data_IF_594092015648
#
_entry.id   IF_594092015648
#
_cell.length_a   1.000
_cell.length_b   1.000
_cell.length_c   1.000
_cell.angle_alpha   90.00
_cell.angle_beta   90.00
_cell.angle_gamma   90.00
#
_symmetry.space_group_name_H-M   'P 1'
#
loop_
_entity.id
_entity.type
_entity.pdbx_description
1 polymer ?
#
# COMPACT_ATOMS: atom_id res chain seq x y z
N UNK A 1 -25.92 0.05 0.35
CA UNK A 1 -25.49 1.52 0.16
C UNK A 1 -25.63 2.34 -0.29
N UNK A 2 -25.47 3.79 -0.38
CA UNK A 2 -25.35 4.57 -1.89
C UNK A 2 -24.06 4.54 -1.84
N UNK A 3 -23.57 5.17 -3.50
CA UNK A 3 -22.63 5.12 -4.14
C UNK A 3 -22.09 6.48 -3.32
N UNK A 4 -20.96 6.86 -3.27
CA UNK A 4 -20.17 7.78 -3.09
C UNK A 4 -19.16 8.25 -4.66
N UNK A 5 -18.73 9.01 -5.54
CA UNK A 5 -18.08 8.87 -6.34
C UNK A 5 -17.95 8.18 -7.11
N UNK A 6 -18.95 7.53 -7.30
CA UNK A 6 -19.36 6.07 -7.56
C UNK A 6 -18.85 5.17 -7.49
N UNK A 7 -18.35 4.74 -6.41
CA UNK A 7 -17.72 3.63 -5.06
C UNK A 7 -18.70 3.23 -3.74
N UNK A 8 -18.69 2.09 -3.22
CA UNK A 8 -19.49 1.57 -1.93
C UNK A 8 -18.19 1.83 -0.90
N UNK A 9 -17.05 1.91 -1.37
CA UNK A 9 -15.63 1.72 -0.53
C UNK A 9 -15.76 2.48 0.68
N UNK A 10 -15.44 2.67 1.69
CA UNK A 10 -15.29 3.70 2.89
C UNK A 10 -13.63 3.92 3.32
N UNK A 11 -13.90 5.43 2.79
CA UNK A 11 -12.74 6.48 3.39
C UNK A 11 -12.72 6.78 4.68
N UNK A 12 -12.48 6.23 5.56
CA UNK A 12 -12.94 6.38 7.39
C UNK A 12 -12.42 7.69 7.83
N UNK A 13 -11.10 8.18 7.37
CA UNK A 13 -10.28 9.65 7.70
C UNK A 13 -11.00 10.60 6.86
N UNK A 14 -11.64 10.89 5.76
CA UNK A 14 -13.12 11.69 5.19
C UNK A 14 -13.91 11.86 5.21
N UNK A 15 -14.04 10.25 6.13
CA UNK A 15 -15.66 10.09 6.51
C UNK A 15 -16.79 9.94 5.73
N UNK A 16 -16.36 9.71 4.68
CA UNK A 16 -17.20 9.24 3.45
C UNK A 16 -17.51 7.67 2.85
N UNK A 17 -18.40 7.29 2.40
CA UNK A 17 -18.57 5.99 1.47
C UNK A 17 -18.92 4.96 2.54
N UNK A 18 -19.28 4.18 2.35
CA UNK A 18 -19.72 2.80 3.08
C UNK A 18 -20.87 2.67 3.60
N UNK A 19 -20.76 2.67 4.82
CA UNK A 19 -21.84 2.78 6.25
C UNK A 19 -21.35 3.78 6.44
N UNK A 20 -21.93 4.55 6.37
CA UNK A 20 -21.94 6.35 6.91
C UNK A 20 -20.65 6.78 7.21
N UNK A 21 -19.26 6.10 6.45
CA UNK A 21 -18.32 6.81 6.47
C UNK A 21 -17.42 6.25 7.66
N UNK A 22 -18.04 5.44 8.02
CA UNK A 22 -17.39 4.89 8.96
C UNK A 22 -16.83 3.32 9.41
N UNK A 23 -15.95 2.82 10.21
CA UNK A 23 -16.12 1.32 10.85
C UNK A 23 -17.03 0.74 11.40
N UNK A 24 -17.72 -0.59 11.20
CA UNK A 24 -19.17 -0.91 11.56
C UNK A 24 -18.73 -0.75 13.14
N UNK A 25 -20.21 -0.19 13.62
CA UNK A 25 -20.37 -0.90 15.17
C UNK A 25 -21.54 -1.44 15.87
N UNK A 26 -21.39 -1.70 16.87
CA UNK A 26 -22.40 -2.86 17.49
C UNK A 26 -23.80 -1.92 17.41
N UNK A 27 -24.43 -2.86 17.37
CA UNK A 27 -25.98 -2.66 16.56
C UNK A 27 -25.92 -1.42 15.01
N UNK A 28 -25.10 -1.52 14.45
CA UNK A 28 -25.46 -1.46 12.91
C UNK A 28 -25.82 -2.22 12.18
N UNK A 29 -27.06 -1.78 11.31
CA UNK A 29 -27.93 -2.80 10.28
C UNK A 29 -27.48 -2.14 8.76
N UNK A 30 -26.90 -3.86 8.27
CA UNK A 30 -26.64 -3.41 7.12
C UNK A 30 -27.76 -4.37 6.27
N UNK A 31 -28.52 -3.38 5.12
CA UNK A 31 -29.47 -3.76 4.18
C UNK A 31 -28.61 -4.76 3.36
N UNK A 32 -29.03 -6.08 3.18
CA UNK A 32 -28.55 -7.06 2.37
C UNK A 32 -29.24 -7.09 0.81
N UNK A 33 -28.05 -7.38 -0.07
CA UNK A 33 -29.18 -6.81 -1.60
C UNK A 33 -30.16 -7.71 -2.16
N UNK A 34 -31.06 -7.48 -2.81
CA UNK A 34 -32.38 -8.34 -2.78
C UNK A 34 -32.75 -7.70 -4.70
N UNK A 35 -32.19 -8.68 -5.30
CA UNK A 35 -32.54 -8.42 -6.83
C UNK A 35 -33.91 -8.23 -7.28
N UNK A 36 -34.85 -8.98 -6.83
CA UNK A 36 -36.51 -8.73 -6.41
C UNK A 36 -36.94 -7.70 -6.57
N UNK A 37 -36.41 -6.82 -5.57
CA UNK A 37 -36.87 -5.24 -5.47
C UNK A 37 -36.68 -4.58 -6.44
N UNK A 38 -37.16 -3.37 -6.77
CA UNK A 38 -36.69 -2.86 -7.30
C UNK A 38 -35.67 -1.31 -6.87
N UNK A 39 -36.17 -1.25 -5.71
CA UNK A 39 -35.25 -0.29 -4.79
C UNK A 39 -33.36 -0.99 -5.21
N UNK A 40 -32.99 -2.28 -4.86
CA UNK A 40 -31.64 -2.70 -5.38
C UNK A 40 -31.08 -2.61 -6.27
N UNK A 41 -30.09 -1.25 -6.11
CA UNK A 41 -29.01 -0.95 -7.27
C UNK A 41 -27.83 -2.02 -7.26
N UNK A 42 -27.94 -2.87 -6.35
CA UNK A 42 -26.70 -3.78 -6.77
C UNK A 42 -26.74 -4.88 -7.82
N UNK A 43 -26.05 -5.15 -8.54
CA UNK A 43 -25.65 -5.85 -9.32
C UNK A 43 -26.38 -7.65 -9.19
N UNK A 44 -27.35 -8.28 -9.51
CA UNK A 44 -27.46 -9.62 -9.21
C UNK A 44 -26.44 -10.77 -9.80
N UNK A 45 -26.02 -11.30 -8.89
CA UNK A 45 -25.43 -12.76 -8.82
C UNK A 45 -25.27 -13.30 -10.56
N UNK A 46 -23.88 -13.48 -10.66
CA UNK A 46 -23.29 -13.88 -12.41
C UNK A 46 -23.47 -15.56 -12.10
N UNK A 47 -23.30 -15.91 -11.07
CA UNK A 47 -23.12 -17.20 -11.09
C UNK A 47 -23.44 -18.18 -9.40
N UNK A 48 -23.80 -19.33 -10.20
CA UNK A 48 -24.18 -19.95 -8.31
C UNK A 48 -22.84 -19.94 -7.44
N UNK A 49 -23.26 -20.23 -6.01
CA UNK A 49 -22.31 -20.34 -4.68
C UNK A 49 -21.30 -21.60 -5.42
N UNK A 50 -20.05 -21.56 -4.95
CA UNK A 50 -19.57 -22.44 -5.31
C UNK A 50 -18.19 -22.13 -4.43
N UNK A 51 -17.72 -23.31 -3.59
CA UNK A 51 -16.45 -23.70 -3.07
C UNK A 51 -15.13 -23.06 -3.88
N UNK A 52 -14.05 -22.56 -3.33
CA UNK A 52 -13.18 -21.97 -4.13
C UNK A 52 -11.82 -23.33 -4.12
N UNK A 53 -11.10 -24.07 -5.31
CA UNK A 53 -10.28 -24.38 -5.12
C UNK A 53 -8.84 -24.32 -4.70
N UNK A 54 -9.34 -25.30 -3.60
CA UNK A 54 -7.85 -24.89 -2.11
C UNK A 54 -6.59 -24.27 -2.93
N UNK A 55 -6.59 -24.62 -4.08
CA UNK A 55 -4.92 -24.45 -5.02
C UNK A 55 -4.79 -22.59 -4.94
N UNK A 56 -6.50 -22.01 -5.35
CA UNK A 56 -6.47 -20.18 -5.16
C UNK A 56 -6.06 -19.81 -4.09
N UNK A 57 -6.14 -20.53 -2.74
CA UNK A 57 -6.11 -19.90 -1.65
C UNK A 57 -4.50 -19.31 -1.13
N UNK A 58 -3.44 -18.57 -1.33
CA UNK A 58 -2.73 -17.49 -1.14
C UNK A 58 -2.22 -18.45 0.19
N UNK A 59 -0.84 -18.60 0.56
CA UNK A 59 0.08 -19.36 1.21
C UNK A 59 0.11 -17.79 2.38
N UNK A 60 -0.15 -17.77 3.57
CA UNK A 60 0.00 -16.76 4.58
C UNK A 60 1.29 -17.02 5.38
N UNK A 61 2.13 -16.38 5.59
CA UNK A 61 3.20 -16.45 6.93
C UNK A 61 3.59 -15.54 7.28
N UNK A 62 4.39 -15.36 8.24
CA UNK A 62 5.35 -14.19 8.76
C UNK A 62 6.42 -13.65 7.75
N UNK A 63 6.53 -14.03 6.85
CA UNK A 63 7.73 -13.89 6.48
C UNK A 63 7.05 -13.46 4.78
N UNK A 64 7.29 -12.98 3.95
CA UNK A 64 6.60 -11.74 2.79
C UNK A 64 7.61 -11.86 1.92
N UNK A 65 7.77 -12.39 0.61
CA UNK A 65 8.08 -12.18 -0.28
C UNK A 65 7.19 -11.26 -1.45
N UNK A 66 7.87 -9.98 -1.49
CA UNK A 66 6.73 -9.01 -2.17
C UNK A 66 7.73 -8.53 -3.80
N UNK A 67 6.76 -8.88 -4.78
CA UNK A 67 7.76 -8.47 -6.05
C UNK A 67 7.09 -7.01 -6.26
N UNK A 68 8.28 -6.04 -6.74
CA UNK A 68 8.49 -4.31 -7.13
C UNK A 68 9.29 -3.76 -8.44
N UNK A 69 8.46 -2.89 -9.03
CA UNK A 69 9.46 -2.36 -10.10
C UNK A 69 9.96 -1.50 -9.48
N UNK A 70 11.25 -1.55 -10.14
CA UNK A 70 12.37 -0.27 -9.86
C UNK A 70 11.77 0.75 -10.38
N UNK A 71 12.15 1.63 -9.46
CA UNK A 71 11.75 3.28 -9.97
C UNK A 71 10.17 3.60 -9.29
N UNK A 72 9.91 5.20 -9.36
CA UNK A 72 10.49 5.94 -10.06
C UNK A 72 11.80 6.76 -9.83
N UNK A 73 12.23 6.95 -8.30
CA UNK A 73 13.39 7.46 -7.60
C UNK A 73 14.54 6.63 -7.66
N UNK A 74 14.68 5.37 -7.88
CA UNK A 74 15.81 4.22 -7.82
C UNK A 74 17.07 4.60 -8.35
N UNK A 75 17.13 5.69 -9.68
CA UNK A 75 18.07 6.50 -10.33
C UNK A 75 19.04 6.67 -9.13
N UNK A 76 20.47 6.28 -9.33
CA UNK A 76 22.08 7.11 -8.42
C UNK A 76 21.91 8.14 -8.37
N UNK A 77 20.76 9.23 -8.70
CA UNK A 77 20.46 10.74 -8.08
C UNK A 77 20.16 10.78 -6.67
N UNK A 78 19.91 9.78 -6.34
CA UNK A 78 19.00 10.03 -4.81
C UNK A 78 19.48 9.04 -4.17
N UNK A 79 19.73 8.06 -4.23
CA UNK A 79 20.71 6.57 -3.52
C UNK A 79 21.74 5.89 -4.10
N UNK A 80 22.73 5.54 -3.19
CA UNK A 80 23.87 4.87 -3.51
C UNK A 80 23.70 3.77 -4.02
N UNK A 81 24.32 3.15 -5.29
CA UNK A 81 24.13 1.84 -5.48
C UNK A 81 24.01 0.79 -4.60
N UNK A 82 25.04 0.81 -3.73
CA UNK A 82 25.35 0.11 -2.46
C UNK A 82 24.00 0.22 -1.44
N UNK A 83 22.85 1.04 -1.40
CA UNK A 83 21.94 1.68 -0.55
C UNK A 83 20.75 0.68 -1.04
N UNK A 84 20.70 0.83 -2.93
CA UNK A 84 19.97 0.10 -3.45
C UNK A 84 20.22 -1.52 -3.56
N UNK A 85 20.74 -2.02 -3.40
CA UNK A 85 21.42 -3.62 -3.19
C UNK A 85 21.32 -3.81 -1.60
N UNK A 86 21.65 -3.08 -0.95
CA UNK A 86 21.06 -3.15 0.67
C UNK A 86 19.67 -3.54 1.09
N UNK A 87 19.04 -2.25 0.26
CA UNK A 87 17.66 -2.98 0.08
C UNK A 87 16.81 -3.78 0.00
N UNK A 88 17.27 -4.48 -1.21
CA UNK A 88 16.91 -6.00 -1.97
C UNK A 88 16.74 -7.01 -1.13
N UNK A 89 18.87 -6.83 -0.68
CA UNK A 89 19.10 -8.25 0.36
C UNK A 89 18.57 -7.98 1.82
N UNK A 90 17.82 -6.85 2.09
CA UNK A 90 17.49 -6.70 3.60
C UNK A 90 15.87 -7.46 3.58
N UNK A 91 16.28 -7.86 5.17
CA UNK A 91 14.62 -8.13 5.76
C UNK A 91 13.84 -6.58 6.13
N UNK A 92 12.85 -6.51 5.81
CA UNK A 92 12.21 -5.06 6.71
C UNK A 92 10.87 -5.50 7.23
N UNK A 93 11.06 -5.53 8.86
CA UNK A 93 10.62 -5.45 9.48
C UNK A 93 8.97 -4.30 9.57
N UNK A 94 7.63 -5.01 9.43
CA UNK A 94 6.43 -4.05 10.03
C UNK A 94 6.35 -3.46 11.17
N UNK A 95 6.46 -2.43 10.84
CA UNK A 95 6.21 -1.49 11.94
C UNK A 95 4.61 -1.43 12.63
N UNK A 96 4.46 -1.19 14.14
CA UNK A 96 2.63 -1.27 14.79
C UNK A 96 2.61 0.11 14.44
N UNK A 97 3.25 1.20 13.55
CA UNK A 97 2.22 2.28 13.39
C UNK A 97 2.00 1.95 12.08
N UNK A 98 1.26 0.58 11.49
CA UNK A 98 0.88 0.41 10.38
C UNK A 98 -0.53 0.77 9.59
N UNK A 99 -1.34 1.28 9.19
CA UNK A 99 -2.86 1.60 9.11
C UNK A 99 -2.74 1.01 7.36
N UNK A 100 -4.12 1.42 6.89
CA UNK A 100 -4.56 1.88 5.48
C UNK A 100 -4.19 2.57 4.71
N UNK A 101 -3.59 4.11 5.31
CA UNK A 101 -3.09 5.25 4.62
C UNK A 101 -1.43 4.78 4.42
N UNK A 102 -0.93 4.00 5.17
CA UNK A 102 0.61 3.18 4.86
C UNK A 102 0.76 2.32 5.53
N UNK A 103 1.92 1.15 5.23
CA UNK A 103 2.35 0.15 6.18
C UNK A 103 4.61 0.99 5.89
N UNK A 104 4.09 0.97 7.68
CA UNK A 104 5.73 1.42 8.20
C UNK A 104 6.74 0.25 8.23
N UNK A 105 7.75 0.44 8.05
CA UNK A 105 9.21 -0.51 7.55
C UNK A 105 10.23 0.18 8.61
N UNK A 106 11.08 -0.93 9.42
CA UNK A 106 11.77 -0.92 10.41
C UNK A 106 12.94 -1.65 9.93
N UNK A 107 14.41 -1.31 8.82
CA UNK A 107 15.27 -1.99 8.46
C UNK A 107 16.38 -0.81 8.43
N UNK A 108 17.67 -1.13 7.58
CA UNK A 108 18.45 -0.60 7.06
C UNK A 108 18.47 0.92 6.70
N UNK A 109 19.40 1.62 7.23
CA UNK A 109 19.07 3.38 6.73
C UNK A 109 19.75 3.14 5.40
N UNK A 110 19.11 4.36 4.68
CA UNK A 110 19.40 4.62 3.23
C UNK A 110 20.93 5.20 3.68
N UNK A 111 22.09 5.07 2.60
CA UNK A 111 22.67 5.73 2.06
C UNK A 111 22.19 6.84 1.03
N UNK A 112 22.81 8.08 0.72
CA UNK A 112 22.02 8.94 0.41
C UNK A 112 23.45 9.98 -0.78
N UNK A 113 22.89 9.32 -2.20
CA UNK A 113 24.19 9.76 -3.03
C UNK A 113 24.11 11.79 -3.17
N UNK A 114 22.83 12.09 -2.13
CA UNK A 114 22.80 14.14 -2.57
C UNK A 114 23.67 14.27 -0.93
N UNK A 115 23.95 15.22 -0.77
CA UNK A 115 23.91 15.93 0.42
C UNK A 115 22.65 16.79 1.18
N UNK A 116 22.03 17.14 0.45
CA UNK A 116 20.90 17.90 0.96
C UNK A 116 19.12 17.64 -0.31
N UNK A 117 18.46 18.22 -0.42
CA UNK A 117 17.12 18.13 -0.88
C UNK A 117 17.17 19.24 -1.68
N UNK A 118 18.36 20.29 -1.82
CA UNK A 118 18.08 21.52 -2.51
C UNK A 118 17.47 22.60 -2.06
N UNK A 119 16.54 22.90 -3.55
CA UNK A 119 15.37 24.06 -3.40
C UNK A 119 14.07 23.38 -2.96
N UNK A 120 14.00 22.08 -2.93
CA UNK A 120 12.53 21.32 -2.51
C UNK A 120 12.51 21.06 -0.68
N UNK A 121 14.05 21.03 -0.26
CA UNK A 121 14.35 21.01 1.23
C UNK A 121 15.41 20.89 1.75
N UNK A 122 15.48 20.93 2.93
CA UNK A 122 17.27 20.43 3.54
C UNK A 122 17.38 19.10 4.03
N UNK A 123 16.28 18.11 3.79
CA UNK A 123 16.28 16.73 3.95
C UNK A 123 16.65 15.97 2.92
N UNK A 124 18.19 14.96 2.94
CA UNK A 124 18.02 14.31 1.84
C UNK A 124 17.12 13.34 1.19
N UNK A 125 15.81 13.07 2.03
CA UNK A 125 15.17 12.27 1.00
C UNK A 125 13.85 12.99 -0.26
N UNK A 126 13.76 14.36 -0.02
CA UNK A 126 13.04 15.20 -0.28
C UNK A 126 13.71 15.88 -1.62
N UNK A 127 11.86 15.54 -2.64
CA UNK A 127 12.56 15.82 -3.94
C UNK A 127 11.27 17.24 -4.14
N UNK A 128 10.77 17.73 -5.54
CA UNK A 128 10.02 18.66 -5.75
C UNK A 128 8.22 17.61 -5.50
N UNK A 129 7.33 18.59 -5.20
CA UNK A 129 6.57 17.39 -5.00
C UNK A 129 5.81 16.54 -5.94
N UNK A 130 5.84 15.40 -6.16
CA UNK A 130 5.07 14.82 -7.44
C UNK A 130 4.14 13.77 -6.64
N UNK A 131 2.82 13.08 -8.10
CA UNK A 131 2.40 12.03 -7.70
C UNK A 131 2.77 10.37 -7.43
N UNK A 132 2.43 10.11 -6.51
CA UNK A 132 2.69 8.86 -6.01
C UNK A 132 1.86 8.10 -6.41
N UNK A 133 2.71 6.69 -6.68
CA UNK A 133 2.05 5.36 -7.49
C UNK A 133 1.16 4.52 -6.35
N UNK A 134 0.45 4.10 -6.16
CA UNK A 134 -0.06 2.83 -5.39
C UNK A 134 0.92 1.65 -5.00
N UNK A 135 1.26 1.59 -3.73
CA UNK A 135 2.50 1.09 -3.45
C UNK A 135 3.71 0.91 -3.60
N UNK A 136 3.78 2.64 -3.72
CA UNK A 136 5.05 3.36 -3.64
C UNK A 136 5.61 3.29 -2.60
N UNK A 137 6.66 2.63 -2.35
CA UNK A 137 7.48 2.42 -1.08
C UNK A 137 8.59 4.45 -0.94
N UNK A 138 7.87 4.83 -0.16
CA UNK A 138 7.99 6.28 -0.03
C UNK A 138 9.04 6.54 1.46
N UNK A 139 10.37 6.72 0.84
CA UNK A 139 11.23 7.51 2.20
C UNK A 139 11.17 9.07 2.95
N UNK A 140 9.92 8.80 3.74
CA UNK A 140 10.17 9.96 4.36
C UNK A 140 10.93 9.99 5.80
N UNK A 141 12.46 10.24 5.41
CA UNK A 141 13.38 10.28 5.97
C UNK A 141 13.92 9.00 5.92
N UNK A 142 14.88 8.24 7.47
CA UNK A 142 15.21 7.24 7.15
C UNK A 142 14.94 5.66 7.45
N UNK A 143 13.26 5.92 7.63
CA UNK A 143 12.11 5.16 7.72
C UNK A 143 11.45 4.72 6.57
N UNK A 144 11.08 3.86 5.62
CA UNK A 144 10.26 3.41 4.48
C UNK A 144 9.14 3.41 5.21
N UNK A 145 7.29 4.12 4.42
CA UNK A 145 6.07 3.56 4.44
C UNK A 145 5.70 3.27 2.97
N UNK A 146 5.34 2.25 2.57
CA UNK A 146 4.18 1.88 1.87
C UNK A 146 2.73 2.32 1.48
N UNK A 147 2.86 3.01 0.52
CA UNK A 147 1.69 3.98 0.31
C UNK A 147 0.36 2.92 -0.22
N UNK A 148 -0.36 2.94 0.80
CA UNK A 148 -1.29 2.23 0.45
C UNK A 148 -2.68 2.76 -0.16
N UNK A 149 -4.23 1.71 -0.07
CA UNK A 149 -5.25 2.35 -1.16
C UNK A 149 -5.88 3.94 -0.59
N UNK A 150 -5.08 3.99 0.94
CA UNK A 150 -6.31 5.30 1.82
C UNK A 150 -4.98 5.94 1.50
N UNK A 151 -3.76 5.98 1.24
CA UNK A 151 -2.36 6.50 1.69
C UNK A 151 -2.46 8.07 0.73
N UNK A 152 -1.58 8.71 1.15
CA UNK A 152 -1.35 10.25 0.28
C UNK A 152 -1.18 10.00 -1.22
N UNK A 153 -1.49 11.10 -2.15
CA UNK A 153 -1.40 10.50 -3.48
C UNK A 153 -0.15 11.70 -3.64
N UNK A 154 0.47 12.65 -3.31
CA UNK A 154 1.24 13.83 -3.54
C UNK A 154 2.07 13.82 -2.29
N UNK A 155 3.16 13.99 -2.82
CA UNK A 155 4.33 14.37 -1.97
C UNK A 155 5.81 14.83 -2.43
N UNK A 156 6.75 15.03 -1.47
CA UNK A 156 8.24 15.67 -1.90
C UNK A 156 9.18 14.57 -1.48
N UNK A 157 8.66 13.54 -1.51
CA UNK A 157 9.81 12.31 -0.88
C UNK A 157 10.01 11.15 -1.78
N UNK A 158 11.27 10.74 -2.14
CA UNK A 158 11.30 10.04 -3.22
C UNK A 158 11.16 8.05 -3.02
N UNK A 159 10.80 7.39 -3.77
CA UNK A 159 10.17 6.34 -4.07
C UNK A 159 11.12 5.51 -4.85
N UNK A 160 12.14 4.52 -4.60
CA UNK A 160 12.53 3.90 -4.81
C UNK A 160 12.69 2.76 -6.04
N UNK A 161 11.53 2.06 -5.21
CA UNK A 161 10.48 1.20 -5.90
C UNK A 161 9.16 0.96 -5.93
N UNK A 162 8.24 0.55 -6.46
CA UNK A 162 6.93 0.46 -6.25
C UNK A 162 6.22 -0.93 -6.56
N UNK A 163 5.22 -1.57 -5.57
CA UNK A 163 4.93 -2.78 -5.03
C UNK A 163 4.09 -3.16 -6.77
N UNK A 164 4.49 -4.39 -7.13
CA UNK A 164 3.46 -4.50 -8.52
C UNK A 164 1.74 -4.93 -8.40
N UNK A 165 1.29 -4.58 -8.96
CA UNK A 165 -0.29 -4.38 -8.97
C UNK A 165 -0.68 -6.01 -7.92
N UNK A 166 -0.14 -6.99 -8.83
CA UNK A 166 -0.57 -8.15 -8.74
C UNK A 166 0.09 -8.51 -6.79
N UNK A 167 1.02 -8.06 -6.26
CA UNK A 167 1.54 -8.03 -5.10
C UNK A 167 1.01 -7.72 -4.11
N UNK A 168 0.65 -6.26 -4.18
CA UNK A 168 -0.54 -5.29 -2.97
C UNK A 168 -1.27 -6.26 -2.29
N UNK A 169 -1.93 -7.05 -2.69
CA UNK A 169 -2.33 -8.30 -1.45
C UNK A 169 -1.94 -8.41 -0.44
N UNK A 170 -0.58 -8.49 -0.94
CA UNK A 170 0.25 -9.22 0.33
C UNK A 170 0.46 -7.83 1.00
N UNK A 171 0.45 -6.66 0.77
CA UNK A 171 0.98 -5.57 2.34
C UNK A 171 -0.62 -5.40 3.15
N UNK A 172 -1.54 -5.63 1.88
CA UNK A 172 -3.04 -6.21 3.02
C UNK A 172 -3.05 -7.30 4.38
N UNK A 173 -2.23 -8.05 4.28
CA UNK A 173 -1.93 -8.95 4.74
C UNK A 173 -0.98 -9.06 6.06
N UNK A 174 -0.22 -7.96 5.86
CA UNK A 174 0.78 -8.30 7.25
C UNK A 174 0.58 -7.57 7.83
N UNK A 175 1.28 -8.16 9.15
CA UNK A 175 0.80 -7.84 10.58
C UNK A 175 1.88 -7.19 11.37
N UNK A 176 2.48 -6.17 12.30
CA UNK A 176 3.31 -5.73 12.96
C UNK A 176 4.46 -6.60 13.23
N UNK A 177 5.36 -6.93 13.09
CA UNK A 177 6.51 -7.56 13.47
C UNK A 177 7.00 -8.80 12.15
N UNK A 178 5.89 -8.83 11.25
CA UNK A 178 6.11 -9.53 9.95
C UNK A 178 7.18 -8.95 9.20
N UNK A 179 8.22 -10.24 8.79
CA UNK A 179 8.95 -9.73 7.80
C UNK A 179 8.84 -9.33 6.08
N UNK A 180 9.28 -8.86 5.52
CA UNK A 180 9.30 -8.65 4.20
C UNK A 180 10.52 -8.17 3.81
N UNK A 181 10.70 -9.03 2.19
CA UNK A 181 11.66 -9.33 1.42
C UNK A 181 11.08 -8.67 -0.10
N UNK A 182 12.03 -7.66 -0.60
CA UNK A 182 11.47 -6.77 -1.93
C UNK A 182 12.07 -7.71 -2.68
N UNK A 183 11.73 -8.38 -4.09
CA UNK A 183 12.65 -8.88 -5.35
C UNK A 183 11.90 -7.79 -6.66
N UNK A 184 12.90 -7.32 -7.29
CA UNK A 184 13.18 -7.17 -8.93
C UNK A 184 12.89 -7.62 -10.02
N UNK A 185 13.35 -9.06 -9.55
CA UNK A 185 13.66 -10.29 -10.58
C UNK A 185 11.65 -10.94 -10.51
N UNK A 186 11.28 -11.09 -11.49
CA UNK A 186 10.01 -11.31 -12.25
C UNK A 186 9.03 -10.30 -12.24
N UNK A 187 8.74 -9.05 -13.10
CA UNK A 187 7.49 -9.33 -13.86
C UNK A 187 7.77 -9.47 -15.68
#
# INVERSE_FOLDING_TARGET
MPLYLGSRSTFALGQFGGHAGRTLRVADMLSVAQPQLPASTTPAPVAAPQALDPSLIPQYGDVWHIGVLYGPHGAPDFFTEASIDTFFASEWQVHYNSNRLGVRLSGPKPAWARQDGGEAACTRPTCHDCEYAIGAINFTGDFPVILTRDGPSLGGFVCPVTIARAELWKVGQVKPGDRIRFSSHQL
#
